data_IF_070002576640
#
_entry.id   IF_070002576640
#
_cell.length_a   1.000
_cell.length_b   1.000
_cell.length_c   1.000
_cell.angle_alpha   90.00
_cell.angle_beta   90.00
_cell.angle_gamma   90.00
#
_symmetry.space_group_name_H-M   'P 1'
#
loop_
_entity.id
_entity.type
_entity.pdbx_description
1 polymer ?
#
# COMPACT_ATOMS: atom_id res chain seq x y z
N UNK A 1 28.48 6.04 3.90
CA UNK A 1 29.48 4.46 4.28
C UNK A 1 28.79 3.61 4.50
N UNK A 2 28.27 2.59 3.40
CA UNK A 2 27.57 1.59 3.26
C UNK A 2 28.44 0.29 3.42
N UNK A 3 29.19 0.65 4.94
CA UNK A 3 29.53 -0.89 5.16
C UNK A 3 28.55 -1.83 5.56
N UNK A 4 28.35 -2.76 4.58
CA UNK A 4 27.79 -4.19 5.06
C UNK A 4 28.16 -4.75 6.31
N UNK A 5 27.13 -4.99 7.13
CA UNK A 5 27.48 -5.56 8.51
C UNK A 5 27.17 -7.32 8.06
N UNK A 6 26.29 -7.94 6.94
CA UNK A 6 26.71 -9.39 6.36
C UNK A 6 25.87 -9.11 4.85
N UNK A 7 26.16 -10.12 4.20
CA UNK A 7 26.50 -10.00 2.78
C UNK A 7 24.75 -9.64 2.40
N UNK A 8 24.69 -8.27 1.50
CA UNK A 8 23.85 -7.97 1.17
C UNK A 8 22.59 -6.99 2.69
N UNK A 9 23.74 -6.97 3.99
CA UNK A 9 23.20 -6.39 4.88
C UNK A 9 23.66 -5.00 5.03
N UNK A 10 22.97 -3.93 5.51
CA UNK A 10 23.51 -2.44 5.52
C UNK A 10 22.08 -1.45 6.87
N UNK A 11 23.66 -1.24 7.83
CA UNK A 11 22.72 -0.55 8.84
C UNK A 11 21.98 0.37 8.53
N UNK A 12 20.73 0.68 8.76
CA UNK A 12 19.72 1.89 8.74
C UNK A 12 20.26 3.13 9.97
N UNK A 13 20.50 4.47 9.12
CA UNK A 13 20.67 5.45 10.14
C UNK A 13 19.59 7.10 10.09
N UNK A 14 18.85 6.30 9.07
CA UNK A 14 17.60 7.27 9.00
C UNK A 14 17.04 6.35 8.48
N UNK A 15 15.33 6.59 8.68
CA UNK A 15 14.54 6.11 8.48
C UNK A 15 13.10 7.28 8.23
N UNK A 16 12.74 7.63 7.23
CA UNK A 16 11.81 8.89 7.09
C UNK A 16 10.64 8.29 6.40
N UNK A 17 9.66 8.81 7.13
CA UNK A 17 7.98 8.25 6.24
C UNK A 17 7.33 9.78 5.26
N UNK A 18 6.89 9.33 4.25
CA UNK A 18 6.45 10.80 3.93
C UNK A 18 6.88 12.09 3.85
N UNK A 19 8.42 12.24 3.53
CA UNK A 19 8.62 12.92 3.26
C UNK A 19 8.37 13.96 2.30
N UNK A 20 8.00 15.53 2.67
CA UNK A 20 7.65 16.22 1.82
C UNK A 20 8.55 16.15 0.35
N UNK A 21 7.90 16.72 -0.67
CA UNK A 21 8.28 16.84 -1.95
C UNK A 21 9.69 17.20 -2.33
N UNK A 22 10.45 18.55 -1.39
CA UNK A 22 11.71 19.09 -1.57
C UNK A 22 12.45 18.22 -0.93
N UNK A 23 11.87 17.53 0.26
CA UNK A 23 13.09 16.78 1.17
C UNK A 23 13.29 15.53 0.24
N UNK A 24 12.31 14.78 -0.56
CA UNK A 24 11.76 13.51 -1.09
C UNK A 24 13.16 14.03 -2.59
N UNK A 25 12.95 14.46 -3.17
CA UNK A 25 13.71 14.83 -4.27
C UNK A 25 15.55 15.24 -3.68
N UNK A 26 16.04 16.17 -3.02
CA UNK A 26 17.37 15.42 -2.36
C UNK A 26 17.43 14.66 -2.11
N UNK A 27 16.75 13.20 -1.46
CA UNK A 27 16.52 11.77 -0.77
C UNK A 27 17.16 11.47 -2.42
N UNK A 28 16.26 11.62 -3.35
CA UNK A 28 16.82 11.13 -4.82
C UNK A 28 18.37 11.80 -5.20
N UNK A 29 18.56 13.00 -5.35
CA UNK A 29 19.72 13.40 -6.12
C UNK A 29 20.80 13.29 -4.99
N UNK A 30 20.55 12.80 -3.80
CA UNK A 30 21.98 12.23 -3.46
C UNK A 30 22.58 10.99 -3.63
N UNK A 31 21.67 10.00 -3.15
CA UNK A 31 21.96 8.80 -3.97
C UNK A 31 22.17 7.96 -2.53
N UNK A 32 21.98 8.24 -1.68
CA UNK A 32 22.24 7.78 -0.10
C UNK A 32 21.33 6.93 0.61
N UNK A 33 19.60 7.25 -0.16
CA UNK A 33 18.31 6.73 0.51
C UNK A 33 18.20 6.06 -0.88
N UNK A 34 17.04 4.84 0.00
CA UNK A 34 16.53 3.68 -0.66
C UNK A 34 14.54 3.66 -0.51
N UNK A 35 14.04 3.83 -1.29
CA UNK A 35 12.64 3.15 -1.45
C UNK A 35 12.76 1.88 -0.42
N UNK A 36 11.29 2.51 0.69
CA UNK A 36 11.33 1.49 1.35
C UNK A 36 9.67 0.47 0.98
N UNK A 37 10.03 -1.06 0.31
CA UNK A 37 9.03 -1.63 0.02
C UNK A 37 7.74 -1.83 1.26
N UNK A 38 7.73 -1.69 2.38
CA UNK A 38 6.93 -1.92 3.24
C UNK A 38 7.67 -3.54 3.95
N UNK A 39 8.20 -4.16 3.59
CA UNK A 39 8.18 -5.36 4.05
C UNK A 39 8.95 -5.44 5.12
N UNK A 40 8.56 -5.84 5.96
CA UNK A 40 9.49 -5.84 7.25
C UNK A 40 9.60 -7.40 8.05
N UNK A 41 11.04 -8.02 8.30
CA UNK A 41 11.10 -9.24 8.52
C UNK A 41 11.68 -8.94 9.89
N UNK A 42 11.62 -9.52 10.85
CA UNK A 42 12.01 -9.66 12.63
C UNK A 42 11.79 -10.69 13.21
N UNK A 43 12.67 -11.00 14.17
CA UNK A 43 12.21 -12.22 14.98
C UNK A 43 11.43 -11.79 16.23
N UNK A 44 10.13 -12.53 16.34
CA UNK A 44 9.00 -12.09 17.35
C UNK A 44 9.66 -11.34 18.58
N UNK A 45 10.86 -12.04 19.27
CA UNK A 45 11.50 -11.86 20.45
C UNK A 45 11.51 -10.05 20.38
N UNK A 46 12.76 -9.88 19.36
CA UNK A 46 13.06 -8.61 19.06
C UNK A 46 12.08 -7.67 18.27
N UNK A 47 11.09 -7.63 17.90
CA UNK A 47 10.10 -6.37 17.26
C UNK A 47 9.20 -6.49 18.78
N UNK A 48 8.57 -7.22 19.52
CA UNK A 48 8.05 -7.26 21.12
C UNK A 48 9.03 -5.98 21.82
N UNK A 49 9.93 -6.59 22.32
CA UNK A 49 10.75 -5.71 23.20
C UNK A 49 11.03 -4.39 22.03
N UNK A 50 11.07 -3.86 20.88
CA UNK A 50 10.59 -2.70 20.62
C UNK A 50 9.37 -1.88 20.23
N UNK A 51 8.14 -2.55 20.37
CA UNK A 51 7.27 -2.30 20.79
C UNK A 51 7.20 -2.27 22.30
N UNK A 52 7.60 -2.75 23.59
CA UNK A 52 7.88 -2.25 24.41
C UNK A 52 8.40 -1.01 25.08
N UNK A 53 9.60 -1.02 24.61
CA UNK A 53 10.14 0.22 24.68
C UNK A 53 9.56 1.82 23.81
N UNK A 54 8.80 1.40 22.78
CA UNK A 54 8.97 2.54 21.67
C UNK A 54 7.42 2.98 21.99
N UNK A 55 6.25 1.45 22.10
CA UNK A 55 5.08 1.89 22.26
C UNK A 55 4.67 1.36 23.22
N UNK A 56 4.50 1.86 24.40
CA UNK A 56 4.31 0.84 25.48
C UNK A 56 2.72 0.88 25.52
N UNK A 57 2.10 1.76 25.29
CA UNK A 57 0.43 1.86 25.40
C UNK A 57 -0.36 0.23 24.70
N UNK A 58 0.71 -0.24 23.54
CA UNK A 58 0.83 -0.99 22.27
C UNK A 58 0.87 -2.36 23.02
N UNK A 59 2.10 -2.29 24.11
CA UNK A 59 2.57 -3.52 24.24
C UNK A 59 1.69 -3.91 25.71
N UNK A 60 1.48 -3.02 26.49
CA UNK A 60 0.17 -3.21 27.18
C UNK A 60 -1.63 -4.10 26.64
N UNK A 61 -1.59 -3.05 25.64
CA UNK A 61 -2.77 -3.59 24.67
C UNK A 61 -2.77 -5.28 24.34
N UNK A 62 -1.26 -5.10 24.00
CA UNK A 62 -0.80 -6.81 23.08
C UNK A 62 -1.13 -7.49 24.34
N UNK A 63 -0.49 -7.53 25.19
CA UNK A 63 -0.58 -8.45 26.66
C UNK A 63 -1.84 -8.51 27.51
N UNK A 64 -2.68 -7.37 27.28
CA UNK A 64 -4.16 -8.08 27.45
C UNK A 64 -4.61 -9.06 26.52
N UNK A 65 -4.55 -8.92 25.32
CA UNK A 65 -4.87 -9.11 24.32
C UNK A 65 -4.33 -11.25 24.68
N UNK A 66 -3.21 -10.80 24.81
CA UNK A 66 -2.60 -12.33 25.03
C UNK A 66 -3.86 -13.47 26.00
N UNK A 67 -3.34 -12.51 27.44
CA UNK A 67 -4.30 -13.09 28.28
C UNK A 67 -6.11 -13.62 28.11
N UNK A 68 -6.45 -13.40 27.28
CA UNK A 68 -7.71 -13.55 27.09
C UNK A 68 -7.87 -14.80 25.59
N UNK A 69 -6.28 -14.83 25.03
CA UNK A 69 -6.47 -15.61 23.78
C UNK A 69 -7.42 -16.88 24.09
N UNK A 70 -7.05 -17.55 25.22
CA UNK A 70 -8.06 -18.99 25.71
C UNK A 70 -9.52 -18.71 26.08
N UNK A 71 -9.89 -17.36 26.18
CA UNK A 71 -11.33 -17.09 27.28
C UNK A 71 -12.33 -17.28 25.65
N UNK A 72 -13.38 -17.70 26.55
CA UNK A 72 -14.79 -17.17 25.82
C UNK A 72 -15.06 -16.18 25.02
N UNK A 73 -14.48 -14.91 25.93
CA UNK A 73 -14.99 -13.24 25.42
C UNK A 73 -13.72 -12.62 24.37
N UNK A 74 -12.57 -13.16 24.16
CA UNK A 74 -11.40 -12.80 23.49
C UNK A 74 -12.07 -12.07 22.70
N UNK A 75 -13.06 -12.05 21.49
CA UNK A 75 -13.59 -10.98 20.53
C UNK A 75 -13.85 -9.99 21.14
N UNK A 76 -14.58 -9.99 22.12
CA UNK A 76 -15.37 -8.56 22.76
C UNK A 76 -13.95 -7.97 23.35
N UNK A 77 -12.83 -8.42 24.09
CA UNK A 77 -11.66 -8.06 24.24
C UNK A 77 -10.73 -7.53 23.61
N UNK A 78 -10.32 -8.06 22.34
CA UNK A 78 -9.89 -8.01 21.63
C UNK A 78 -10.42 -6.51 20.56
N UNK A 79 -11.53 -6.75 20.50
CA UNK A 79 -12.47 -5.11 20.12
C UNK A 79 -12.29 -4.22 21.09
N UNK A 80 -12.35 -3.93 22.24
CA UNK A 80 -12.12 -2.98 22.83
C UNK A 80 -10.88 -2.71 23.52
N UNK A 81 -9.60 -3.41 22.90
CA UNK A 81 -8.58 -2.63 23.23
C UNK A 81 -7.73 -1.91 21.68
N UNK A 82 -8.55 -2.72 20.88
CA UNK A 82 -7.93 -1.96 19.44
C UNK A 82 -8.30 -0.94 19.32
N UNK A 83 -10.15 -0.51 19.88
CA UNK A 83 -10.63 0.60 20.07
C UNK A 83 -9.86 1.71 20.53
N UNK A 84 -9.20 1.35 21.79
CA UNK A 84 -8.43 2.75 22.74
C UNK A 84 -7.09 2.54 22.36
N UNK A 85 -6.59 1.96 21.25
CA UNK A 85 -4.96 2.00 20.79
C UNK A 85 -4.83 3.02 19.79
N UNK A 86 -4.14 3.88 20.33
CA UNK A 86 -3.42 4.89 18.61
C UNK A 86 -3.19 4.74 17.14
N UNK A 87 -4.27 4.94 16.73
CA UNK A 87 -3.84 4.84 15.09
C UNK A 87 -2.16 5.43 14.67
N UNK A 88 -1.18 4.29 14.73
CA UNK A 88 0.26 5.28 13.93
C UNK A 88 0.54 3.72 13.29
N UNK A 89 1.26 3.96 12.08
CA UNK A 89 1.70 3.01 11.42
C UNK A 89 3.05 2.29 12.35
N UNK A 90 3.79 1.31 12.38
CA UNK A 90 4.93 0.67 12.56
C UNK A 90 6.41 1.88 11.88
N UNK A 91 5.90 2.14 11.02
CA UNK A 91 6.94 2.94 10.04
C UNK A 91 7.25 4.57 11.42
N UNK A 92 6.49 5.54 11.82
CA UNK A 92 6.36 6.41 12.97
C UNK A 92 6.80 5.65 14.17
N UNK A 93 5.69 4.67 14.67
CA UNK A 93 5.78 3.93 16.30
C UNK A 93 7.60 3.23 16.50
N UNK A 94 7.89 3.06 15.35
CA UNK A 94 8.93 2.05 15.61
C UNK A 94 10.42 2.35 14.38
N UNK A 95 10.06 2.07 13.39
CA UNK A 95 11.19 2.21 12.27
C UNK A 95 11.77 3.40 12.58
N UNK A 96 10.77 4.66 12.38
CA UNK A 96 12.14 5.89 12.67
C UNK A 96 12.36 6.45 14.12
N UNK A 97 12.43 4.87 14.98
CA UNK A 97 12.81 5.81 16.37
C UNK A 97 13.85 4.47 16.85
N UNK A 98 13.76 3.40 16.04
CA UNK A 98 14.73 2.38 16.20
C UNK A 98 16.24 2.24 15.82
N UNK A 99 16.93 1.45 16.30
CA UNK A 99 18.28 1.96 16.64
C UNK A 99 18.96 0.39 15.55
N UNK A 100 18.09 -0.63 15.47
CA UNK A 100 18.17 -2.10 15.48
C UNK A 100 17.74 -2.47 13.81
N UNK A 101 17.45 -1.14 12.95
CA UNK A 101 16.91 -1.22 11.86
C UNK A 101 18.02 -2.10 10.71
N UNK A 102 18.15 -2.42 10.02
CA UNK A 102 19.15 -2.82 8.48
C UNK A 102 18.33 -3.22 7.43
N UNK A 103 18.66 -2.95 6.45
CA UNK A 103 18.06 -3.19 5.07
C UNK A 103 18.34 -4.45 4.68
N UNK A 104 18.49 -5.27 3.33
CA UNK A 104 18.57 -5.86 2.39
C UNK A 104 17.71 -4.74 0.83
N UNK A 105 19.26 -4.70 0.00
CA UNK A 105 18.37 -4.09 -1.28
C UNK A 105 18.17 -5.66 -2.13
N UNK A 106 16.76 -4.75 -2.59
CA UNK A 106 16.00 -5.39 -3.29
C UNK A 106 16.57 -5.30 -5.25
N UNK A 107 16.28 -6.16 -5.87
CA UNK A 107 17.02 -6.30 -7.42
C UNK A 107 15.69 -6.57 -8.02
N UNK A 108 14.57 -6.57 -7.39
CA UNK A 108 12.98 -7.10 -8.24
C UNK A 108 12.37 -5.91 -8.64
N UNK A 109 11.87 -6.12 -9.41
CA UNK A 109 10.61 -4.99 -9.69
C UNK A 109 9.56 -5.42 -8.82
N UNK A 110 9.35 -4.08 -7.90
CA UNK A 110 8.12 -4.00 -6.95
C UNK A 110 7.37 -3.00 -6.87
N UNK A 111 6.27 -3.04 -6.70
CA UNK A 111 5.19 -2.00 -6.89
C UNK A 111 4.19 -2.47 -5.78
N UNK A 112 3.62 -1.75 -5.08
CA UNK A 112 2.36 -1.35 -3.99
C UNK A 112 1.18 -1.67 -4.49
N UNK A 113 0.98 -1.83 -5.67
CA UNK A 113 -0.07 -1.67 -6.81
C UNK A 113 -0.99 -0.78 -6.10
N UNK A 114 -0.33 0.68 -5.53
CA UNK A 114 -1.42 1.90 -5.27
C UNK A 114 -2.83 2.45 -5.95
N UNK A 115 -2.47 2.21 -7.28
CA UNK A 115 -3.23 2.75 -7.92
C UNK A 115 -3.90 1.90 -9.02
N UNK A 116 -5.13 2.38 -10.34
CA UNK A 116 -5.31 1.92 -11.72
C UNK A 116 -4.37 1.81 -12.52
N UNK A 117 -3.30 2.95 -12.23
CA UNK A 117 -2.17 3.32 -13.57
C UNK A 117 -1.34 2.22 -12.79
N UNK A 118 -0.63 1.57 -11.91
CA UNK A 118 0.32 0.99 -11.61
C UNK A 118 -0.12 -0.82 -11.88
N UNK A 119 -1.86 -1.11 -12.14
CA UNK A 119 -2.27 -2.18 -12.52
C UNK A 119 -1.98 -2.20 -13.71
N UNK A 120 -2.27 -1.19 -14.50
CA UNK A 120 -2.22 -0.83 -16.23
C UNK A 120 -0.59 -0.98 -16.63
N UNK A 121 0.13 -0.64 -15.60
CA UNK A 121 1.65 -1.06 -15.81
C UNK A 121 2.12 -1.95 -15.99
N UNK A 122 1.48 -2.64 -14.71
CA UNK A 122 1.99 -4.08 -14.50
C UNK A 122 1.29 -5.32 -15.42
N UNK A 123 0.32 -4.89 -16.46
CA UNK A 123 -0.84 -6.08 -17.15
C UNK A 123 0.29 -6.13 -18.29
N UNK A 124 0.00 -6.80 -18.93
CA UNK A 124 0.12 -7.42 -20.38
C UNK A 124 -0.83 -6.35 -21.31
N UNK A 125 0.21 -5.77 -21.97
CA UNK A 125 -0.82 -5.25 -23.22
C UNK A 125 -0.91 -5.96 -24.68
N UNK A 126 -1.77 -5.38 -25.29
CA UNK A 126 -1.80 -5.48 -26.75
C UNK A 126 -1.02 -4.78 -27.76
N UNK A 127 -0.93 -5.14 -29.20
CA UNK A 127 -0.35 -3.93 -29.68
C UNK A 127 -0.57 -2.28 -29.74
N UNK A 128 -1.66 -2.64 -29.60
CA UNK A 128 -2.16 -0.85 -29.29
C UNK A 128 -1.98 -0.01 -27.85
N UNK A 129 -1.40 -1.16 -27.02
CA UNK A 129 -1.08 -0.48 -25.69
C UNK A 129 -1.89 -0.94 -24.01
N UNK A 130 -3.59 -1.33 -25.46
CA UNK A 130 -4.47 -2.08 -24.30
C UNK A 130 -4.30 -3.10 -23.50
N UNK A 131 -4.19 -3.02 -21.97
CA UNK A 131 -4.74 -4.23 -21.05
C UNK A 131 -5.87 -4.46 -21.02
N UNK A 132 -6.64 -5.43 -21.78
CA UNK A 132 -8.01 -5.51 -21.92
C UNK A 132 -8.23 -6.92 -21.26
N UNK A 133 -9.31 -7.15 -20.43
CA UNK A 133 -9.75 -7.89 -19.31
C UNK A 133 -10.96 -8.28 -19.24
N UNK A 134 -11.55 -9.20 -19.49
CA UNK A 134 -13.31 -9.84 -20.11
C UNK A 134 -13.33 -10.12 -21.00
N UNK A 135 -15.17 -9.46 -20.81
CA UNK A 135 -15.97 -9.49 -22.18
C UNK A 135 -15.59 -7.89 -22.94
N UNK A 136 -14.63 -7.60 -23.70
CA UNK A 136 -14.20 -6.32 -23.67
C UNK A 136 -14.02 -6.20 -25.06
N UNK A 137 -14.59 -5.13 -26.18
CA UNK A 137 -14.54 -4.99 -27.48
C UNK A 137 -14.01 -3.26 -27.41
N UNK A 138 -12.74 -3.21 -28.47
CA UNK A 138 -12.33 -1.81 -28.79
C UNK A 138 -12.22 -1.32 -30.16
N UNK A 139 -12.39 -0.29 -30.42
CA UNK A 139 -12.35 0.43 -31.84
C UNK A 139 -11.83 2.28 -31.48
N UNK A 140 -10.66 2.10 -32.14
CA UNK A 140 -9.96 3.42 -32.18
C UNK A 140 -9.66 3.69 -30.53
N UNK A 141 -8.78 2.80 -29.68
CA UNK A 141 -8.35 2.81 -28.74
C UNK A 141 -7.03 2.31 -28.39
N UNK A 142 -6.29 3.63 -27.71
CA UNK A 142 -5.37 3.08 -27.46
C UNK A 142 -4.89 3.28 -25.71
N UNK A 143 -3.40 2.97 -25.20
CA UNK A 143 -2.64 3.06 -24.16
C UNK A 143 -3.35 3.56 -22.84
N UNK A 144 -4.56 2.11 -22.82
CA UNK A 144 -5.83 2.16 -21.97
C UNK A 144 -5.87 0.69 -21.11
N UNK A 145 -6.63 0.70 -19.80
CA UNK A 145 -6.63 -0.20 -19.10
C UNK A 145 -8.19 -0.31 -18.91
N UNK A 146 -8.42 -1.66 -19.43
CA UNK A 146 -9.91 -1.71 -19.55
C UNK A 146 -10.84 -3.75 -18.86
N UNK A 147 -11.29 -3.68 -18.14
CA UNK A 147 -11.06 -4.61 -16.98
C UNK A 147 -13.07 -5.19 -16.96
N UNK A 148 -13.24 -5.74 -17.42
CA UNK A 148 -14.69 -6.23 -17.50
C UNK A 148 -15.15 -7.57 -17.70
N UNK A 149 -15.41 -8.50 -16.23
CA UNK A 149 -15.19 -9.52 -16.32
C UNK A 149 -16.28 -10.43 -16.49
N UNK A 150 -17.32 -9.84 -16.43
CA UNK A 150 -18.60 -10.00 -16.12
C UNK A 150 -19.80 -9.42 -17.54
N UNK A 151 -19.80 -8.46 -17.73
CA UNK A 151 -20.47 -7.58 -18.61
C UNK A 151 -19.61 -7.77 -19.78
N UNK A 152 -20.42 -7.31 -21.21
CA UNK A 152 -20.06 -6.74 -22.29
C UNK A 152 -19.49 -5.56 -22.43
N UNK A 153 -18.32 -4.78 -22.54
CA UNK A 153 -17.98 -3.52 -22.68
C UNK A 153 -17.28 -2.92 -24.07
N UNK A 154 -18.04 -2.36 -24.18
CA UNK A 154 -17.64 -1.50 -25.58
C UNK A 154 -16.67 -0.11 -25.61
N UNK A 155 -15.42 -0.02 -25.59
CA UNK A 155 -14.72 1.26 -25.80
C UNK A 155 -14.55 1.73 -27.19
N UNK A 156 -14.76 2.87 -27.63
CA UNK A 156 -14.81 3.56 -28.53
C UNK A 156 -14.01 4.35 -29.12
N UNK A 157 -13.27 5.11 -29.62
CA UNK A 157 -12.64 6.54 -29.82
C UNK A 157 -11.80 7.10 -28.45
N UNK A 158 -11.41 6.40 -27.35
CA UNK A 158 -11.27 7.31 -26.55
C UNK A 158 -9.51 6.18 -26.08
N UNK A 159 -8.53 7.41 -25.82
CA UNK A 159 -6.99 6.65 -25.09
C UNK A 159 -6.90 7.40 -24.14
N UNK A 160 -5.46 7.05 -23.29
CA UNK A 160 -5.55 6.86 -21.90
C UNK A 160 -6.48 6.98 -20.91
N UNK A 161 -7.21 6.00 -20.71
CA UNK A 161 -8.17 5.53 -19.82
C UNK A 161 -8.47 4.78 -19.49
N UNK A 162 -8.75 4.70 -18.03
CA UNK A 162 -9.07 3.75 -17.15
C UNK A 162 -10.43 3.08 -17.20
N UNK A 163 -10.86 1.85 -17.53
CA UNK A 163 -12.57 1.57 -17.39
C UNK A 163 -12.77 0.23 -16.63
N UNK A 164 -13.19 0.67 -15.35
CA UNK A 164 -13.33 -0.85 -14.73
C UNK A 164 -14.92 -1.18 -14.84
N UNK A 165 -15.43 -2.24 -15.19
CA UNK A 165 -16.83 -2.40 -15.30
C UNK A 165 -17.12 -3.74 -14.41
N UNK A 166 -17.51 -3.79 -12.99
CA UNK A 166 -17.13 -4.88 -12.31
C UNK A 166 -18.49 -4.82 -10.94
N UNK A 167 -19.29 -5.71 -11.10
CA UNK A 167 -21.06 -5.45 -10.44
C UNK A 167 -21.69 -5.09 -10.98
N UNK A 168 -21.99 -3.84 -10.08
CA UNK A 168 -23.31 -3.08 -10.93
C UNK A 168 -22.60 -1.43 -10.59
N UNK A 169 -21.29 -1.58 -10.84
CA UNK A 169 -20.32 -0.54 -10.56
C UNK A 169 -19.37 0.09 -11.71
N UNK A 170 -19.23 1.11 -12.17
CA UNK A 170 -18.39 1.45 -13.51
C UNK A 170 -17.82 2.82 -12.55
N UNK A 171 -16.12 2.57 -13.51
CA UNK A 171 -15.83 3.71 -12.81
C UNK A 171 -14.64 4.12 -14.21
N UNK A 172 -14.66 5.13 -14.63
CA UNK A 172 -14.00 5.93 -16.23
C UNK A 172 -13.07 7.23 -16.15
N UNK A 173 -11.63 6.96 -15.59
CA UNK A 173 -11.27 7.71 -15.08
C UNK A 173 -10.05 7.92 -16.39
N UNK A 174 -9.08 9.05 -16.63
CA UNK A 174 -7.77 8.87 -17.44
C UNK A 174 -6.84 8.37 -16.35
N UNK A 175 -5.98 8.00 -17.28
CA UNK A 175 -4.84 7.44 -15.98
C UNK A 175 -4.00 8.15 -15.14
N UNK A 176 -3.91 9.54 -15.96
CA UNK A 176 -3.06 10.76 -15.11
C UNK A 176 -3.83 11.09 -14.28
N UNK A 177 -5.20 10.86 -13.78
CA UNK A 177 -6.33 10.83 -13.12
C UNK A 177 -6.34 9.35 -11.76
N UNK A 178 -5.63 8.69 -12.05
CA UNK A 178 -6.07 7.49 -11.67
C UNK A 178 -5.55 7.35 -9.83
N UNK A 179 -5.06 8.08 -9.51
CA UNK A 179 -5.00 8.93 -8.15
C UNK A 179 -6.30 9.47 -7.59
N UNK A 180 -6.78 10.67 -7.90
CA UNK A 180 -7.80 11.07 -8.05
C UNK A 180 -9.11 10.27 -7.47
N UNK A 181 -9.19 8.65 -7.47
CA UNK A 181 -10.24 8.21 -7.49
C UNK A 181 -10.35 7.61 -5.98
N UNK A 182 -9.37 7.94 -5.42
CA UNK A 182 -9.99 8.19 -3.61
C UNK A 182 -10.49 9.32 -3.17
N UNK A 183 -10.91 10.28 -4.21
CA UNK A 183 -11.92 11.67 -3.48
C UNK A 183 -12.89 10.87 -3.79
N UNK A 184 -13.31 10.07 -4.82
CA UNK A 184 -14.78 9.26 -4.99
C UNK A 184 -14.98 8.89 -3.80
N UNK A 185 -13.77 7.61 -3.50
CA UNK A 185 -14.31 6.52 -2.50
C UNK A 185 -14.14 7.24 -1.06
N UNK A 186 -13.65 8.41 -0.73
CA UNK A 186 -13.75 9.20 0.43
C UNK A 186 -15.17 9.98 0.29
N UNK A 187 -15.55 10.30 -0.72
CA UNK A 187 -17.21 10.96 -1.16
C UNK A 187 -18.08 10.03 -0.54
N UNK A 188 -17.74 8.79 -1.01
CA UNK A 188 -19.34 7.46 -1.45
C UNK A 188 -19.55 7.02 0.64
N UNK A 189 -17.76 6.92 0.91
CA UNK A 189 -17.54 6.64 2.48
C UNK A 189 -18.33 8.41 3.54
N UNK A 190 -18.55 9.61 3.15
CA UNK A 190 -18.85 10.53 3.62
C UNK A 190 -20.40 10.18 3.93
N UNK A 191 -20.91 9.90 2.49
CA UNK A 191 -22.41 9.72 1.86
C UNK A 191 -22.98 8.08 2.58
N UNK A 192 -22.29 7.53 3.20
CA UNK A 192 -22.46 6.27 3.71
C UNK A 192 -23.65 4.94 2.31
N UNK A 193 -22.15 5.50 1.79
CA UNK A 193 -22.41 4.61 0.64
C UNK A 193 -21.64 3.31 0.32
N UNK A 194 -21.64 2.78 1.29
CA UNK A 194 -20.91 1.77 1.66
C UNK A 194 -20.76 0.26 0.60
N UNK A 195 -22.01 0.90 0.18
CA UNK A 195 -22.42 -0.88 -1.12
C UNK A 195 -21.96 -0.64 -2.11
N UNK A 196 -21.16 0.64 -2.25
CA UNK A 196 -20.14 0.74 -3.68
C UNK A 196 -18.94 0.98 -3.82
N UNK A 197 -18.36 0.87 -2.42
CA UNK A 197 -16.66 0.34 -2.37
C UNK A 197 -16.04 -1.09 -2.26
#
# INVERSE_FOLDING_TARGET
NDKEVAENIFPVYTFAEKPNYATALRFVESGDFLWNSGMFIWRTDVILDEIKNLMPDLYEGLSAIEKSLTSPNFKEELKTVYAQLKKISIDYGIMEKSKKVFLTKGSFNWSDVGSWEEVYQLSEKNEKGNAEIGKVYTKMVSDSYIYSPDKVTAVIGLDNVIVINHHDTVLICRRDKAQDVKEIVDYLKMNKMDEYL
#
